data_IF_234342890118
#
_entry.id   IF_234342890118
#
_cell.length_a   1.000
_cell.length_b   1.000
_cell.length_c   1.000
_cell.angle_alpha   90.00
_cell.angle_beta   90.00
_cell.angle_gamma   90.00
#
_symmetry.space_group_name_H-M   'P 1'
#
loop_
_entity.id
_entity.type
_entity.pdbx_description
1 polymer ?
#
# COMPACT_ATOMS: atom_id res chain seq x y z
N UNK A 1 -5.75 7.40 14.03
CA UNK A 1 -6.12 8.15 12.82
C UNK A 1 -6.41 9.53 12.64
N UNK A 2 -6.65 10.42 13.69
CA UNK A 2 -6.95 11.73 13.51
C UNK A 2 -5.26 12.44 14.38
N UNK A 3 -3.96 12.07 14.00
CA UNK A 3 -3.03 12.69 14.72
C UNK A 3 -1.94 12.71 13.33
N UNK A 4 -2.19 11.98 12.32
CA UNK A 4 -2.01 11.68 11.48
C UNK A 4 -2.76 12.81 10.13
N UNK A 5 -4.08 12.82 10.39
CA UNK A 5 -5.06 13.32 9.82
C UNK A 5 -4.58 14.82 10.04
N UNK A 6 -4.22 15.26 11.27
CA UNK A 6 -4.20 16.83 11.64
C UNK A 6 -2.48 17.42 11.28
N UNK A 7 -1.49 16.30 10.90
CA UNK A 7 -0.51 16.50 10.68
C UNK A 7 -0.69 17.20 8.96
N UNK A 8 -1.00 15.37 7.67
CA UNK A 8 -1.31 16.06 6.98
C UNK A 8 -1.92 17.95 6.51
N UNK A 9 -3.01 18.10 7.33
CA UNK A 9 -3.49 19.07 7.44
C UNK A 9 -2.60 20.25 7.51
N UNK A 10 -1.64 20.18 8.42
CA UNK A 10 -0.50 20.88 8.58
C UNK A 10 0.73 20.72 6.99
N UNK A 11 0.49 20.46 5.99
CA UNK A 11 1.41 20.45 5.17
C UNK A 11 2.56 19.19 5.64
N UNK A 12 2.37 18.46 6.44
CA UNK A 12 3.54 17.53 7.29
C UNK A 12 3.36 16.02 6.39
N UNK A 13 4.46 15.61 6.08
CA UNK A 13 4.66 14.27 5.13
C UNK A 13 4.36 13.03 6.46
N UNK A 14 2.94 12.34 6.08
CA UNK A 14 2.66 11.20 6.83
C UNK A 14 2.90 9.72 6.20
N UNK A 15 3.38 8.62 7.17
CA UNK A 15 3.66 7.72 6.71
C UNK A 15 2.66 7.10 7.05
N UNK A 16 0.99 6.59 6.86
CA UNK A 16 0.29 6.14 7.30
C UNK A 16 0.51 5.14 5.87
N UNK A 17 0.04 3.59 6.73
CA UNK A 17 -0.13 2.42 5.43
C UNK A 17 -1.25 2.38 4.89
N UNK A 18 -0.96 2.26 3.68
CA UNK A 18 -2.35 2.47 2.88
C UNK A 18 -2.80 0.82 2.13
N UNK A 19 -2.39 -0.11 3.11
CA UNK A 19 -2.10 -1.41 2.27
C UNK A 19 -3.36 -1.95 3.18
N UNK A 20 -4.25 -1.51 4.20
CA UNK A 20 -5.14 -2.52 4.89
C UNK A 20 -6.29 -1.81 3.64
N UNK A 21 -6.39 -0.58 3.67
CA UNK A 21 -7.47 0.16 3.07
C UNK A 21 -7.42 -0.58 1.16
N UNK A 22 -6.42 -0.64 0.63
CA UNK A 22 -6.13 -0.93 -0.52
C UNK A 22 -7.10 -2.89 -0.64
N UNK A 23 -6.38 -3.30 0.34
CA UNK A 23 -6.75 -4.64 0.52
C UNK A 23 -8.18 -5.03 0.90
N UNK A 24 -9.06 -4.11 1.55
CA UNK A 24 -10.62 -3.94 2.00
C UNK A 24 -11.15 -3.65 0.45
N UNK A 25 -10.72 -2.46 -0.42
CA UNK A 25 -10.98 -2.43 -1.82
C UNK A 25 -11.27 -3.65 -2.73
N UNK A 26 -9.82 -4.15 -2.35
CA UNK A 26 -9.79 -5.27 -3.65
C UNK A 26 -10.69 -6.86 -3.20
N UNK A 27 -10.77 -6.84 -2.44
CA UNK A 27 -10.99 -8.20 -1.57
C UNK A 27 -12.96 -7.60 -1.89
N UNK A 28 -13.68 -6.03 -2.13
CA UNK A 28 -14.80 -6.31 -1.99
C UNK A 28 -14.89 -6.30 -3.50
N UNK A 29 -14.11 -5.48 -4.34
CA UNK A 29 -14.08 -5.56 -5.98
C UNK A 29 -14.27 -7.07 -6.01
N UNK A 30 -13.34 -7.92 -5.93
CA UNK A 30 -12.98 -9.48 -6.13
C UNK A 30 -14.19 -9.95 -6.22
N UNK A 31 -15.16 -10.03 -4.89
CA UNK A 31 -16.00 -10.04 -4.57
C UNK A 31 -17.11 -10.03 -5.45
N UNK A 32 -17.13 -8.71 -5.80
CA UNK A 32 -18.29 -8.08 -7.20
C UNK A 32 -18.03 -9.14 -8.46
N UNK A 33 -16.81 -8.80 -8.91
CA UNK A 33 -16.12 -9.85 -10.18
C UNK A 33 -16.56 -10.83 -9.78
N UNK A 34 -16.74 -11.98 -8.97
CA UNK A 34 -17.20 -12.92 -8.64
C UNK A 34 -18.71 -13.33 -9.10
N UNK A 35 -19.31 -12.44 -8.19
CA UNK A 35 -21.09 -11.73 -8.81
C UNK A 35 -21.12 -11.84 -10.69
N UNK A 36 -20.47 -10.90 -11.44
CA UNK A 36 -20.55 -10.48 -12.27
C UNK A 36 -19.93 -11.43 -13.42
N UNK A 37 -19.77 -12.62 -12.93
CA UNK A 37 -18.49 -13.44 -13.60
C UNK A 37 -17.54 -12.46 -14.77
N UNK A 38 -17.34 -11.89 -13.66
CA UNK A 38 -15.89 -10.85 -14.20
C UNK A 38 -14.47 -11.17 -13.73
N UNK A 39 -13.53 -12.19 -14.56
CA UNK A 39 -12.37 -12.09 -14.17
C UNK A 39 -11.09 -11.73 -14.26
N UNK A 40 -11.37 -10.14 -15.65
CA UNK A 40 -10.22 -9.50 -15.66
C UNK A 40 -10.47 -8.40 -14.36
N UNK A 41 -11.35 -8.19 -13.90
CA UNK A 41 -11.72 -7.53 -12.39
C UNK A 41 -10.94 -8.18 -11.44
N UNK A 42 -11.62 -9.21 -11.22
CA UNK A 42 -10.58 -10.15 -10.06
C UNK A 42 -9.24 -10.95 -10.18
N UNK A 43 -8.61 -11.03 -11.94
CA UNK A 43 -7.22 -10.53 -11.89
C UNK A 43 -6.24 -9.51 -11.65
N UNK A 44 -7.32 -8.34 -11.71
CA UNK A 44 -6.82 -7.09 -11.97
C UNK A 44 -6.83 -6.88 -9.91
N UNK A 45 -7.69 -7.07 -8.93
CA UNK A 45 -7.38 -6.92 -7.77
C UNK A 45 -6.13 -7.59 -7.14
N UNK A 46 -6.22 -9.45 -7.44
CA UNK A 46 -5.19 -10.12 -6.87
C UNK A 46 -3.80 -9.67 -7.62
N UNK A 47 -3.67 -8.93 -8.77
CA UNK A 47 -2.15 -8.50 -8.95
C UNK A 47 -2.02 -7.16 -8.11
N UNK A 48 -2.61 -6.62 -7.76
CA UNK A 48 -2.52 -5.28 -6.85
C UNK A 48 -2.22 -5.53 -5.65
N UNK A 49 -3.00 -6.46 -4.97
CA UNK A 49 -2.67 -7.48 -3.80
C UNK A 49 -1.58 -8.11 -3.95
N UNK A 50 -1.05 -8.67 -4.85
CA UNK A 50 0.38 -9.24 -5.27
C UNK A 50 1.18 -8.32 -4.96
N UNK A 51 1.15 -7.14 -5.80
CA UNK A 51 2.49 -5.50 -6.03
C UNK A 51 2.46 -5.08 -4.69
N UNK A 52 1.14 -5.25 -3.99
CA UNK A 52 1.52 -4.87 -2.27
C UNK A 52 2.59 -5.71 -1.44
N UNK A 53 2.09 -6.72 -1.52
CA UNK A 53 3.06 -7.83 -1.03
C UNK A 53 4.81 -7.59 -1.52
N UNK A 54 5.12 -7.74 -2.80
CA UNK A 54 6.46 -7.84 -3.60
C UNK A 54 7.47 -6.20 -3.04
N UNK A 55 6.52 -5.05 -3.08
CA UNK A 55 6.81 -4.13 -2.28
C UNK A 55 7.54 -4.58 -1.76
N UNK A 56 6.64 -4.28 -0.78
CA UNK A 56 7.10 -4.27 0.95
C UNK A 56 8.14 -5.68 0.99
N UNK A 57 8.63 -6.78 0.27
CA UNK A 57 9.09 -7.50 0.61
C UNK A 57 10.17 -6.69 -0.36
N UNK A 58 10.54 -6.05 -1.03
CA UNK A 58 11.82 -5.25 -1.98
C UNK A 58 11.86 -4.74 -1.09
N UNK A 59 12.36 -4.18 0.05
CA UNK A 59 12.31 -3.16 0.81
C UNK A 59 11.39 -1.74 0.76
N UNK A 60 10.66 -1.64 -0.24
CA UNK A 60 9.82 -0.33 -0.15
C UNK A 60 8.27 -0.49 0.91
N UNK A 61 8.53 0.19 2.30
CA UNK A 61 7.33 0.08 2.88
C UNK A 61 7.54 1.74 3.90
N UNK A 62 6.22 1.34 4.01
CA UNK A 62 5.55 2.48 5.25
C UNK A 62 6.71 2.23 6.66
N UNK A 63 6.53 3.67 7.61
CA UNK A 63 7.13 3.56 8.80
C UNK A 63 6.66 2.45 9.78
N UNK A 64 5.46 2.34 9.95
CA UNK A 64 5.28 0.84 10.78
C UNK A 64 5.66 -0.22 10.55
N UNK A 65 5.74 -0.62 9.31
CA UNK A 65 6.39 -1.87 9.61
C UNK A 65 8.00 -1.68 9.14
N UNK A 66 8.62 -0.30 9.00
CA UNK A 66 10.12 -0.61 8.88
C UNK A 66 10.48 -0.93 10.13
N UNK A 67 9.60 0.15 11.44
CA UNK A 67 9.66 -0.11 12.70
C UNK A 67 9.54 -1.63 13.13
N UNK A 68 8.73 -2.33 12.53
CA UNK A 68 8.71 -3.97 13.15
C UNK A 68 9.98 -4.89 12.34
N UNK A 69 10.46 -4.29 11.52
CA UNK A 69 11.91 -4.60 11.24
C UNK A 69 12.86 -4.35 11.35
N UNK A 70 13.38 -3.04 11.79
CA UNK A 70 14.46 -2.45 12.28
C UNK A 70 14.11 -1.71 13.68
N UNK A 71 12.99 -1.76 14.45
CA UNK A 71 13.06 -1.57 15.85
C UNK A 71 12.99 0.02 15.42
N UNK A 72 12.65 0.49 16.82
CA UNK A 72 13.13 2.27 17.51
C UNK A 72 13.70 2.90 16.07
N UNK A 73 15.31 2.14 16.34
CA UNK A 73 16.11 2.69 15.52
C UNK A 73 16.41 2.75 14.07
N UNK A 74 14.86 2.48 13.58
CA UNK A 74 14.93 2.25 11.97
C UNK A 74 15.31 3.78 11.29
N UNK A 75 16.01 3.72 10.25
CA UNK A 75 16.86 4.85 9.72
C UNK A 75 15.64 5.24 8.61
N UNK A 76 16.18 6.55 8.53
CA UNK A 76 14.73 7.01 7.99
C UNK A 76 14.79 6.86 6.13
N UNK A 77 15.91 6.20 5.75
CA UNK A 77 15.68 6.21 4.42
C UNK A 77 15.56 4.59 4.44
N UNK A 78 15.15 3.49 5.03
CA UNK A 78 14.01 2.69 5.35
C UNK A 78 12.38 2.30 5.27
N UNK A 79 12.26 3.89 5.18
CA UNK A 79 10.46 3.87 4.68
C UNK A 79 10.42 4.84 3.92
N UNK A 80 9.16 4.98 3.40
CA UNK A 80 8.50 5.85 2.38
C UNK A 80 7.45 6.32 3.14
N UNK A 81 7.18 7.84 2.67
CA UNK A 81 5.61 8.63 2.85
C UNK A 81 4.62 7.62 2.69
N UNK A 82 3.35 7.89 2.59
CA UNK A 82 2.09 7.34 2.17
C UNK A 82 2.43 7.96 0.70
N UNK A 83 2.38 9.05 0.39
CA UNK A 83 2.31 8.99 -0.94
C UNK A 83 3.73 8.34 -2.11
N UNK A 84 4.85 8.13 -1.16
CA UNK A 84 5.57 7.66 -1.92
C UNK A 84 5.69 5.90 -2.18
N UNK A 85 4.99 5.77 -1.10
CA UNK A 85 4.64 3.93 -1.11
C UNK A 85 3.64 3.78 -2.49
N UNK A 86 2.45 4.40 -2.27
CA UNK A 86 1.29 4.44 -3.22
C UNK A 86 2.05 4.90 -4.89
N UNK A 87 3.03 5.63 -5.10
CA UNK A 87 4.08 5.60 -6.11
C UNK A 87 4.69 4.43 -6.55
N UNK A 88 5.45 3.82 -5.19
CA UNK A 88 5.75 2.90 -5.64
C UNK A 88 5.10 1.22 -6.29
N UNK A 89 3.66 1.12 -5.37
CA UNK A 89 2.78 0.76 -5.80
C UNK A 89 2.11 0.65 -6.86
N UNK A 90 1.90 1.93 -7.87
CA UNK A 90 1.76 2.86 -8.95
C UNK A 90 2.90 1.86 -10.22
N UNK A 91 4.13 1.93 -9.83
CA UNK A 91 5.46 1.90 -11.18
C UNK A 91 5.15 0.35 -10.97
N UNK A 92 5.17 0.07 -9.69
CA UNK A 92 5.55 -1.73 -9.85
C UNK A 92 4.27 -2.75 -10.65
N UNK A 93 2.77 -1.87 -10.19
CA UNK A 93 1.65 -2.16 -11.26
C UNK A 93 1.55 -1.94 -12.64
N UNK A 94 2.28 -1.10 -12.58
CA UNK A 94 2.28 -0.18 -14.21
C UNK A 94 3.37 -1.50 -15.01
N UNK A 95 4.53 -2.06 -14.40
CA UNK A 95 5.68 -3.09 -14.36
C UNK A 95 4.75 -5.05 -15.18
N UNK A 96 3.15 -4.41 -14.76
CA UNK A 96 2.44 -6.17 -14.84
C UNK A 96 1.68 -5.86 -15.67
N UNK A 97 1.23 -4.33 -16.52
CA UNK A 97 0.21 -4.46 -18.17
C UNK A 97 1.03 -4.01 -19.06
#
# INVERSE_FOLDING_TARGET
MTRHYRQHQQGKETSTNPIASIFAWTRGLAHRGKLDQNQPLIDFCEKLEQVCIETVEGGEMTRDLALLVHGNDAPRESWLTTQQFLQALKRNLEKRF
#
